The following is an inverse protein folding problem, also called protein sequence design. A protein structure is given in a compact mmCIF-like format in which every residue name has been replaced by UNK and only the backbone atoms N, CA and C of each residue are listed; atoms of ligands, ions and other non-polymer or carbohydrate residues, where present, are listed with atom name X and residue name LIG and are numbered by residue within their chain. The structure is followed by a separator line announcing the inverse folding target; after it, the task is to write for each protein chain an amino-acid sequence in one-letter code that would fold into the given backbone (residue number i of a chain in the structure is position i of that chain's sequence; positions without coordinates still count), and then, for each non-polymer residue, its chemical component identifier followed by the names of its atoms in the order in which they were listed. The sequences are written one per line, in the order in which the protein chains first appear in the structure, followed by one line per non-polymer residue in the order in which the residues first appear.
data_IF_165295029708
#
_entry.id   IF_165295029708
#
_cell.length_a   1.000
_cell.length_b   1.000
_cell.length_c   1.000
_cell.angle_alpha   90.00
_cell.angle_beta   90.00
_cell.angle_gamma   90.00
#
_symmetry.space_group_name_H-M   'P 1'
#
loop_
_entity.id
_entity.type
_entity.pdbx_description
1 polymer ?
#
# COMPACT_ATOMS: atom_id res chain seq x y z
N UNK A 1 21.39 -9.95 29.75
CA UNK A 1 20.50 -8.69 28.92
C UNK A 1 21.11 -8.36 27.55
N UNK A 2 20.97 -8.30 26.42
CA UNK A 2 21.03 -8.13 25.37
C UNK A 2 21.87 -6.50 25.16
N UNK A 3 22.90 -6.42 24.82
CA UNK A 3 23.73 -4.88 25.10
C UNK A 3 23.58 -4.35 26.12
N UNK A 4 23.73 -4.65 27.44
CA UNK A 4 23.13 -3.89 28.71
C UNK A 4 21.94 -3.21 28.86
N UNK A 5 21.25 -3.55 27.37
CA UNK A 5 19.21 -2.87 28.17
C UNK A 5 18.65 -3.84 28.55
N UNK A 6 17.42 -4.00 29.23
CA UNK A 6 16.46 -4.28 30.14
C UNK A 6 16.18 -5.30 28.91
N UNK A 7 15.15 -6.65 28.91
CA UNK A 7 14.55 -7.24 28.30
C UNK A 7 13.53 -6.50 27.72
N UNK A 8 12.63 -6.05 28.38
CA UNK A 8 11.19 -5.26 28.01
C UNK A 8 11.66 -3.92 27.15
N UNK A 9 12.80 -3.38 27.22
CA UNK A 9 13.35 -2.28 26.49
C UNK A 9 13.73 -3.08 25.24
N UNK A 10 14.41 -3.85 25.22
CA UNK A 10 15.03 -4.81 24.03
C UNK A 10 13.38 -5.31 22.75
N UNK A 11 12.68 -6.11 23.82
CA UNK A 11 11.46 -5.91 22.89
C UNK A 11 10.62 -5.03 22.61
N UNK A 12 10.53 -3.84 22.83
CA UNK A 12 9.63 -2.52 22.59
C UNK A 12 10.37 -1.99 21.41
N UNK A 13 11.61 -2.29 21.91
CA UNK A 13 12.37 -2.26 20.10
C UNK A 13 12.85 -2.51 18.79
N UNK A 14 12.49 -3.55 19.13
CA UNK A 14 12.79 -4.74 18.32
C UNK A 14 10.88 -5.09 17.53
N UNK A 15 9.44 -4.85 18.49
CA UNK A 15 8.12 -5.07 17.75
C UNK A 15 8.50 -3.33 16.67
N UNK A 16 8.37 -1.96 17.44
CA UNK A 16 8.53 -1.17 17.05
C UNK A 16 9.17 -1.02 15.55
N UNK A 17 10.23 -2.09 14.99
CA UNK A 17 10.88 -2.15 14.17
C UNK A 17 10.87 -2.56 13.53
N UNK A 18 9.76 -4.10 13.68
CA UNK A 18 9.19 -4.72 13.51
C UNK A 18 7.97 -4.02 12.37
N UNK A 19 7.02 -3.21 13.42
CA UNK A 19 5.97 -2.73 12.67
C UNK A 19 6.36 -1.97 11.71
N UNK A 20 7.16 -1.14 11.93
CA UNK A 20 7.55 0.10 10.55
C UNK A 20 7.78 -0.48 9.91
N UNK A 21 8.43 -2.05 9.71
CA UNK A 21 8.95 -2.97 8.28
C UNK A 21 7.78 -3.21 8.22
N UNK A 22 7.12 -3.49 8.43
CA UNK A 22 5.52 -3.83 7.80
C UNK A 22 4.47 -2.64 7.41
N UNK A 23 4.29 -1.52 8.07
CA UNK A 23 3.58 -0.38 7.51
C UNK A 23 4.31 0.17 6.37
N UNK A 24 5.70 -0.16 6.33
CA UNK A 24 6.64 0.20 5.62
C UNK A 24 5.77 -0.62 4.10
N UNK A 25 5.82 -1.42 4.17
CA UNK A 25 5.55 -2.27 3.12
C UNK A 25 4.11 -2.29 2.29
N UNK A 26 3.03 -2.31 3.91
CA UNK A 26 1.70 -1.81 3.46
C UNK A 26 1.57 -0.85 2.15
N UNK A 27 2.56 0.56 2.76
CA UNK A 27 1.80 1.78 2.31
C UNK A 27 2.55 1.77 0.91
N UNK A 28 3.69 1.25 0.55
CA UNK A 28 4.42 0.58 -0.83
C UNK A 28 3.34 -0.17 -1.95
N UNK A 29 2.84 -0.98 -1.34
CA UNK A 29 1.56 -1.59 -2.31
C UNK A 29 0.35 -0.84 -1.73
N UNK A 30 -0.23 -0.12 -1.43
CA UNK A 30 -1.30 0.45 -1.13
C UNK A 30 -0.91 2.20 -2.37
N UNK A 31 0.28 2.36 -2.64
CA UNK A 31 0.51 3.76 -3.37
C UNK A 31 0.61 3.35 -4.92
N UNK A 32 1.63 2.48 -4.97
CA UNK A 32 2.12 1.96 -6.31
C UNK A 32 0.91 0.49 -6.71
N UNK A 33 0.10 -0.07 -6.01
CA UNK A 33 -1.15 -0.94 -6.16
C UNK A 33 -0.70 -1.75 -7.26
N UNK A 34 0.80 -2.62 -7.18
CA UNK A 34 1.24 -3.40 -8.19
C UNK A 34 0.02 -4.11 -9.01
N UNK A 35 0.11 -4.53 -10.15
CA UNK A 35 -0.35 -5.60 -10.30
C UNK A 35 0.35 -6.83 -10.16
N UNK A 36 -0.06 -7.55 -9.53
CA UNK A 36 0.24 -9.15 -8.96
C UNK A 36 0.20 -10.12 -9.86
N UNK A 37 -0.55 -10.44 -10.81
CA UNK A 37 -0.80 -11.16 -11.84
C UNK A 37 0.23 -11.54 -12.81
N UNK A 38 0.75 -12.73 -12.97
CA UNK A 38 1.71 -13.68 -13.24
C UNK A 38 0.94 -14.08 -15.13
N UNK A 39 1.62 -13.42 -15.88
CA UNK A 39 1.13 -13.70 -17.53
C UNK A 39 1.57 -14.98 -17.57
N UNK A 40 0.89 -16.03 -17.97
CA UNK A 40 1.62 -17.04 -19.04
C UNK A 40 2.31 -16.75 -19.89
N UNK A 41 2.54 -15.82 -20.94
CA UNK A 41 3.62 -15.28 -21.49
C UNK A 41 4.29 -14.23 -21.17
N UNK A 42 5.44 -14.15 -20.65
CA UNK A 42 6.21 -12.79 -20.83
C UNK A 42 5.98 -11.48 -21.87
N UNK A 43 5.60 -10.37 -21.27
CA UNK A 43 5.55 -9.62 -22.23
C UNK A 43 7.35 -8.88 -22.73
N UNK A 44 6.83 -8.58 -23.94
CA UNK A 44 7.56 -8.32 -24.60
C UNK A 44 9.04 -7.00 -24.39
N UNK A 45 9.69 -6.86 -24.35
CA UNK A 45 10.47 -6.11 -23.97
C UNK A 45 10.03 -4.69 -24.90
N UNK A 46 9.18 -3.79 -23.69
CA UNK A 46 9.10 -2.24 -23.82
C UNK A 46 7.68 -2.75 -23.52
N UNK A 47 6.88 -3.59 -23.51
CA UNK A 47 5.32 -3.74 -23.16
C UNK A 47 4.82 -3.48 -22.04
N UNK A 48 6.24 -3.72 -21.24
CA UNK A 48 5.48 -3.73 -19.23
C UNK A 48 4.90 -2.32 -19.47
N UNK A 49 3.45 -3.14 -18.64
CA UNK A 49 2.55 -2.03 -18.25
C UNK A 49 3.50 -1.08 -16.75
N UNK A 50 4.14 0.24 -16.25
CA UNK A 50 4.77 0.44 -15.63
C UNK A 50 3.35 1.51 -14.81
N UNK A 51 2.22 1.60 -15.27
CA UNK A 51 1.38 2.88 -14.66
C UNK A 51 0.90 2.51 -13.50
N UNK A 52 1.24 3.48 -12.64
CA UNK A 52 0.56 3.89 -11.15
C UNK A 52 -0.61 3.42 -11.12
N UNK A 53 -1.01 2.39 -11.04
CA UNK A 53 -2.59 1.86 -11.15
C UNK A 53 -3.18 2.86 -9.69
N UNK A 54 -2.27 2.62 -8.63
CA UNK A 54 -2.67 3.05 -7.23
C UNK A 54 -3.31 4.22 -7.06
N UNK A 55 -2.76 5.77 -7.85
CA UNK A 55 -3.28 6.71 -8.32
C UNK A 55 -4.68 6.75 -8.98
N UNK A 56 -4.60 6.10 -9.78
CA UNK A 56 -6.01 5.88 -10.80
C UNK A 56 -6.93 5.48 -9.87
N UNK A 57 -7.10 4.25 -8.97
CA UNK A 57 -7.85 3.84 -8.26
C UNK A 57 -8.78 4.63 -7.66
N UNK A 58 -7.77 5.51 -6.70
CA UNK A 58 -7.86 6.67 -6.05
C UNK A 58 -8.60 7.81 -6.14
N UNK A 59 -8.27 8.35 -7.51
CA UNK A 59 -8.88 9.22 -8.50
C UNK A 59 -10.60 8.68 -8.45
N UNK A 60 -10.59 7.71 -8.71
CA UNK A 60 -11.86 7.56 -9.29
C UNK A 60 -13.03 6.96 -7.97
N UNK A 61 -12.28 6.72 -7.15
CA UNK A 61 -13.01 6.59 -5.57
C UNK A 61 -13.46 7.67 -5.50
N UNK A 62 -12.40 8.73 -5.44
CA UNK A 62 -13.04 10.27 -4.79
C UNK A 62 -14.08 10.52 -5.40
N UNK A 63 -13.85 10.49 -6.97
CA UNK A 63 -15.40 10.67 -7.78
C UNK A 63 -16.21 10.13 -7.28
N UNK A 64 -16.78 8.95 -7.26
CA UNK A 64 -17.75 8.48 -6.83
C UNK A 64 -17.84 8.45 -5.30
N UNK A 65 -18.11 8.37 -4.74
CA UNK A 65 -17.54 9.28 -3.57
C UNK A 65 -18.66 10.26 -3.57
N UNK A 66 -17.87 11.66 -4.05
CA UNK A 66 -18.62 13.08 -4.60
C UNK A 66 -19.90 12.49 -5.36
N UNK A 67 -19.93 11.66 -6.16
CA UNK A 67 -21.58 11.58 -6.84
C UNK A 67 -21.78 10.98 -6.20
N UNK A 68 -22.29 10.00 -4.85
CA UNK A 68 -22.96 9.16 -3.64
C UNK A 68 -22.97 10.64 -3.02
N UNK A 69 -22.14 11.26 -2.12
CA UNK A 69 -22.55 12.67 -1.78
C UNK A 69 -23.93 13.47 -2.21
N UNK A 70 -23.57 13.75 -3.56
CA UNK A 70 -24.24 14.87 -4.23
C UNK A 70 -25.85 14.07 -4.43
N UNK A 71 -26.11 12.99 -4.57
CA UNK A 71 -27.52 11.98 -4.37
C UNK A 71 -27.93 11.88 -3.67
N UNK A 72 -27.20 11.59 -2.01
CA UNK A 72 -27.65 12.25 -1.18
C UNK A 72 -28.14 13.00 -0.70
N UNK A 73 -27.61 14.22 -1.16
CA UNK A 73 -28.28 15.74 -1.10
C UNK A 73 -29.21 16.16 -2.00
N UNK A 74 -29.76 15.01 -2.74
CA UNK A 74 -30.31 15.65 -3.56
C UNK A 74 -31.97 14.49 -3.20
N UNK A 75 -31.90 14.15 -2.28
CA UNK A 75 -33.27 13.61 -1.37
C UNK A 75 -33.19 14.47 0.08
#
# INVERSE_FOLDING_TARGET
MPAGVSWPRYLKMLSASMLAMFAGAQVVHQYYLPDLSIPEIPPKPGELQTDLLGYKVREEAAAALQQLKAEQKAD
#
